data_IF_782363919498
#
_entry.id   IF_782363919498
#
_cell.length_a   1.000
_cell.length_b   1.000
_cell.length_c   1.000
_cell.angle_alpha   90.00
_cell.angle_beta   90.00
_cell.angle_gamma   90.00
#
_symmetry.space_group_name_H-M   'P 1'
#
loop_
_entity.id
_entity.type
_entity.pdbx_description
1 polymer ?
#
# COMPACT_ATOMS: atom_id res chain seq x y z
N UNK A 1 -11.34 8.34 -24.29
CA UNK A 1 -11.76 7.69 -23.55
C UNK A 1 -12.38 6.61 -23.05
N UNK A 2 -11.97 5.39 -22.68
CA UNK A 2 -12.34 3.69 -23.16
C UNK A 2 -13.80 3.83 -22.78
N UNK A 3 -14.37 2.95 -23.81
CA UNK A 3 -15.90 3.03 -23.19
C UNK A 3 -16.50 2.22 -22.90
N UNK A 4 -15.74 1.02 -22.51
CA UNK A 4 -15.68 -0.01 -21.19
C UNK A 4 -15.68 0.62 -19.63
N UNK A 5 -14.96 1.88 -19.21
CA UNK A 5 -14.99 2.22 -17.74
C UNK A 5 -14.60 1.32 -17.24
N UNK A 6 -14.89 1.03 -15.84
CA UNK A 6 -14.28 -0.06 -15.24
C UNK A 6 -13.98 -1.28 -15.33
N UNK A 7 -15.21 -1.61 -16.53
CA UNK A 7 -15.39 -3.19 -16.66
C UNK A 7 -14.07 -3.23 -17.55
N UNK A 8 -13.60 -2.69 -17.86
CA UNK A 8 -12.28 -2.99 -18.53
C UNK A 8 -10.78 -3.61 -17.92
N UNK A 9 -11.22 -4.50 -16.24
CA UNK A 9 -10.28 -4.60 -15.20
C UNK A 9 -11.70 -5.82 -14.72
N UNK A 10 -10.60 -6.97 -14.53
CA UNK A 10 -10.90 -8.25 -14.10
C UNK A 10 -10.83 -8.02 -12.75
N UNK A 11 -11.47 -8.47 -11.30
CA UNK A 11 -11.21 -8.57 -10.13
C UNK A 11 -10.26 -10.07 -10.25
N UNK A 12 -8.86 -9.97 -9.40
CA UNK A 12 -8.16 -11.75 -9.76
C UNK A 12 -8.94 -12.36 -8.82
N UNK A 13 -9.83 -12.37 -7.82
CA UNK A 13 -10.86 -13.30 -7.54
C UNK A 13 -11.65 -13.91 -8.27
N UNK A 14 -11.97 -13.04 -9.35
CA UNK A 14 -13.12 -13.35 -9.88
C UNK A 14 -12.35 -14.53 -11.31
N UNK A 15 -10.88 -14.90 -11.56
CA UNK A 15 -10.32 -15.07 -12.25
C UNK A 15 -9.81 -17.14 -11.99
N UNK A 16 -10.51 -18.05 -12.48
CA UNK A 16 -10.27 -19.08 -12.51
C UNK A 16 -8.48 -19.42 -12.21
N UNK A 17 -7.88 -18.63 -13.44
CA UNK A 17 -6.84 -18.51 -14.15
C UNK A 17 -5.50 -17.97 -12.52
N UNK A 18 -6.03 -16.55 -12.57
CA UNK A 18 -4.86 -15.88 -11.58
C UNK A 18 -5.49 -15.64 -10.25
N UNK A 19 -6.70 -16.48 -9.85
CA UNK A 19 -6.65 -16.09 -8.31
C UNK A 19 -5.82 -16.68 -7.06
N UNK A 20 -5.12 -17.57 -7.43
CA UNK A 20 -3.84 -17.88 -6.52
C UNK A 20 -3.07 -16.86 -6.18
N UNK A 21 -2.98 -15.69 -7.05
CA UNK A 21 -2.42 -14.25 -7.01
C UNK A 21 -2.52 -13.72 -5.62
N UNK A 22 -3.94 -14.01 -5.20
CA UNK A 22 -4.76 -13.35 -4.32
C UNK A 22 -3.41 -14.11 -2.76
N UNK A 23 -3.60 -15.13 -2.88
CA UNK A 23 -2.87 -15.33 -1.27
C UNK A 23 -2.26 -15.20 -0.76
N UNK A 24 -1.74 -15.00 0.08
CA UNK A 24 -0.62 -14.33 0.82
C UNK A 24 0.63 -15.85 0.89
N UNK A 25 1.50 -15.27 0.36
CA UNK A 25 3.12 -15.99 0.42
C UNK A 25 3.50 -15.93 1.64
N UNK A 26 3.19 -15.04 2.93
CA UNK A 26 3.74 -14.94 3.95
C UNK A 26 3.20 -15.35 5.31
N UNK A 27 2.39 -16.23 4.95
CA UNK A 27 1.56 -16.71 5.98
C UNK A 27 2.14 -18.07 6.53
N UNK A 28 2.52 -18.48 7.61
CA UNK A 28 2.98 -19.10 8.35
C UNK A 28 1.79 -20.35 8.74
N UNK A 29 0.93 -20.47 8.19
CA UNK A 29 -0.36 -21.64 8.11
C UNK A 29 0.33 -22.50 9.69
N UNK A 30 1.01 -22.73 9.93
CA UNK A 30 1.35 -23.69 11.17
C UNK A 30 1.35 -23.14 12.45
N UNK A 31 2.23 -22.01 12.40
CA UNK A 31 2.30 -20.96 13.76
C UNK A 31 1.08 -20.94 14.07
N UNK A 32 -0.20 -20.46 12.88
CA UNK A 32 -1.46 -19.73 13.41
C UNK A 32 -2.07 -20.88 14.09
N UNK A 33 -2.08 -22.45 12.83
CA UNK A 33 -3.10 -23.38 13.30
C UNK A 33 -2.65 -23.79 15.22
N UNK A 34 -1.32 -23.79 15.37
CA UNK A 34 -1.15 -24.29 16.60
C UNK A 34 -1.47 -23.69 18.01
N UNK A 35 -2.10 -21.84 17.59
CA UNK A 35 -2.67 -21.15 18.62
C UNK A 35 -4.48 -21.29 19.25
N UNK A 36 -4.35 -20.99 20.04
CA UNK A 36 -6.22 -21.25 20.10
C UNK A 36 -6.72 -20.27 19.49
N UNK A 37 -7.74 -20.28 18.76
CA UNK A 37 -8.11 -19.08 17.92
C UNK A 37 -9.00 -17.57 18.92
N UNK A 38 -8.62 -16.68 18.75
CA UNK A 38 -9.19 -15.31 19.17
C UNK A 38 -10.76 -15.36 19.62
N UNK A 39 -11.48 -16.49 18.61
CA UNK A 39 -13.10 -16.45 18.67
C UNK A 39 -12.49 -17.90 18.14
N UNK A 40 -13.95 -18.00 18.85
CA UNK A 40 -15.04 -19.62 18.28
C UNK A 40 -16.53 -19.07 17.88
N UNK A 41 -16.87 -20.05 17.40
CA UNK A 41 -18.29 -20.16 16.44
C UNK A 41 -19.52 -19.86 17.72
N UNK A 42 -20.19 -18.92 17.77
CA UNK A 42 -21.34 -18.62 18.98
C UNK A 42 -20.38 -17.26 20.29
N UNK A 43 -19.13 -17.20 19.82
CA UNK A 43 -18.44 -16.27 20.70
C UNK A 43 -19.62 -14.79 20.96
N UNK A 44 -19.55 -13.41 21.75
CA UNK A 44 -20.33 -12.99 22.37
C UNK A 44 -19.09 -11.61 22.33
N UNK A 45 -18.88 -11.26 21.08
CA UNK A 45 -17.96 -10.03 21.10
C UNK A 45 -18.39 -8.13 21.36
N UNK A 46 -18.09 -7.45 21.94
CA UNK A 46 -18.34 -6.35 22.33
C UNK A 46 -18.06 -5.25 21.50
N UNK A 47 -16.58 -5.51 20.76
CA UNK A 47 -16.27 -4.56 19.72
C UNK A 47 -15.40 -5.65 18.68
N UNK A 48 -15.86 -5.79 17.31
CA UNK A 48 -15.07 -6.12 16.50
C UNK A 48 -15.12 -5.12 15.60
N UNK A 49 -13.53 -4.51 15.08
CA UNK A 49 -12.82 -4.09 14.01
C UNK A 49 -12.23 -4.71 12.68
N UNK A 50 -12.84 -4.36 11.92
CA UNK A 50 -12.80 -4.65 10.51
C UNK A 50 -11.48 -3.99 10.00
N UNK A 51 -10.39 -4.75 9.88
CA UNK A 51 -8.84 -4.62 9.34
C UNK A 51 -8.06 -4.44 10.78
N UNK A 52 -6.54 -5.34 10.49
CA UNK A 52 -5.94 -5.17 11.50
C UNK A 52 -4.70 -4.05 11.59
N UNK A 53 -4.74 -3.59 10.43
CA UNK A 53 -3.92 -2.25 9.80
C UNK A 53 -3.92 -1.25 11.26
N UNK A 54 -3.10 0.07 10.73
CA UNK A 54 -3.37 0.90 11.69
C UNK A 54 -4.49 1.90 11.52
N UNK A 55 -5.20 1.91 10.68
CA UNK A 55 -6.40 2.02 11.18
C UNK A 55 -7.51 1.66 12.39
N UNK A 56 -7.93 0.01 12.06
CA UNK A 56 -8.22 -0.61 13.24
C UNK A 56 -7.65 -0.74 14.56
N UNK A 57 -6.06 -0.58 14.51
CA UNK A 57 -5.20 -0.58 15.65
C UNK A 57 -5.49 0.84 16.55
N UNK A 58 -5.64 2.24 15.69
CA UNK A 58 -6.30 3.03 16.29
C UNK A 58 -7.66 3.04 16.70
N UNK A 59 -8.33 2.46 16.30
CA UNK A 59 -10.06 2.16 16.75
C UNK A 59 -9.83 1.48 18.12
N UNK A 60 -9.13 0.70 17.79
CA UNK A 60 -8.71 -0.69 19.15
C UNK A 60 -8.25 0.40 20.25
N UNK A 61 -7.48 1.33 20.44
CA UNK A 61 -6.36 1.48 21.08
C UNK A 61 -7.41 2.76 21.84
N UNK A 62 -7.76 3.66 20.62
CA UNK A 62 -9.07 4.53 20.87
C UNK A 62 -10.27 4.00 22.14
N UNK A 63 -10.81 3.04 21.44
CA UNK A 63 -11.96 2.19 22.35
C UNK A 63 -10.94 1.80 24.23
N UNK A 64 -9.81 1.72 23.99
CA UNK A 64 -8.78 1.31 25.36
C UNK A 64 -8.94 2.41 26.20
N UNK A 65 -8.40 3.28 25.46
CA UNK A 65 -8.22 4.90 26.21
C UNK A 65 -9.82 5.20 26.61
N UNK A 66 -10.76 4.73 26.09
CA UNK A 66 -11.92 5.16 26.45
C UNK A 66 -12.77 4.61 27.75
N UNK A 67 -11.63 3.51 28.23
CA UNK A 67 -12.27 2.66 29.31
C UNK A 67 -12.85 1.29 29.06
N UNK A 68 -12.58 1.04 27.50
CA UNK A 68 -13.19 -0.51 27.48
C UNK A 68 -11.65 -1.30 27.90
N UNK A 69 -11.84 -2.73 28.07
CA UNK A 69 -10.79 -3.65 28.08
C UNK A 69 -10.31 -3.82 26.54
N UNK A 70 -8.92 -4.50 26.49
CA UNK A 70 -8.38 -4.87 25.20
C UNK A 70 -9.13 -6.28 24.75
N UNK A 71 -9.31 -7.40 26.48
CA UNK A 71 -10.61 -8.61 26.05
C UNK A 71 -11.17 -8.26 25.16
N UNK A 72 -12.37 -6.92 25.31
CA UNK A 72 -13.90 -6.94 24.72
C UNK A 72 -13.77 -6.18 23.11
N UNK A 73 -12.28 -6.40 22.80
CA UNK A 73 -12.30 -5.96 21.33
C UNK A 73 -11.71 -7.16 20.41
N UNK A 74 -11.92 -7.76 19.39
CA UNK A 74 -11.55 -8.14 18.49
C UNK A 74 -11.27 -7.68 16.80
N UNK A 75 -10.38 -7.71 16.46
CA UNK A 75 -9.63 -7.55 14.93
C UNK A 75 -9.66 -8.82 13.84
N UNK A 76 -10.30 -8.13 12.37
CA UNK A 76 -10.11 -9.23 11.47
C UNK A 76 -9.15 -8.63 10.35
N UNK A 77 -8.35 -9.81 10.06
CA UNK A 77 -7.70 -9.04 8.69
C UNK A 77 -7.17 -10.39 7.73
N UNK A 78 -7.46 -10.03 6.35
CA UNK A 78 -7.28 -10.82 5.18
C UNK A 78 -5.97 -10.41 4.76
N UNK A 79 -5.15 -9.60 4.95
CA UNK A 79 -4.01 -8.80 3.89
C UNK A 79 -2.94 -8.41 5.01
N UNK A 80 -1.56 -9.33 4.46
CA UNK A 80 -0.49 -8.99 5.02
C UNK A 80 0.23 -8.25 3.40
N UNK A 81 0.57 -7.08 3.48
CA UNK A 81 1.60 -6.09 2.38
C UNK A 81 2.80 -6.59 2.88
N UNK A 82 3.78 -7.12 1.52
CA UNK A 82 5.21 -6.97 1.60
C UNK A 82 5.61 -5.39 1.43
N UNK A 83 6.22 -5.42 2.26
CA UNK A 83 6.81 -3.88 2.16
C UNK A 83 7.48 -3.13 0.90
N UNK A 84 6.28 -1.91 0.85
CA UNK A 84 6.70 -0.81 0.03
C UNK A 84 7.31 0.68 0.73
N UNK A 85 8.32 1.73 0.90
CA UNK A 85 7.75 2.73 1.79
C UNK A 85 6.72 3.53 1.65
N UNK A 86 6.52 4.65 2.79
CA UNK A 86 5.02 5.18 2.66
C UNK A 86 6.15 6.57 2.19
N UNK A 87 4.66 7.17 1.25
CA UNK A 87 4.91 8.12 0.11
C UNK A 87 4.27 9.31 1.24
N UNK A 88 4.26 9.42 2.29
CA UNK A 88 4.29 10.51 3.46
C UNK A 88 5.10 10.89 4.26
N UNK A 89 5.71 11.50 4.90
CA UNK A 89 6.85 11.69 5.71
C UNK A 89 5.79 10.73 7.14
N UNK A 90 6.82 9.85 7.58
CA UNK A 90 6.93 9.24 8.68
C UNK A 90 6.32 9.83 9.97
N UNK A 91 6.61 10.52 10.10
CA UNK A 91 6.31 11.69 11.59
C UNK A 91 4.76 12.19 11.54
N UNK A 92 4.22 11.90 10.58
CA UNK A 92 2.79 12.04 10.44
C UNK A 92 1.88 10.74 9.96
N UNK A 93 3.02 10.10 9.48
CA UNK A 93 1.94 8.63 8.84
C UNK A 93 2.03 7.31 9.55
N UNK A 94 3.38 7.34 10.56
CA UNK A 94 3.29 6.29 11.77
C UNK A 94 2.45 6.93 13.18
N UNK A 95 1.44 6.20 12.97
CA UNK A 95 0.17 6.79 14.51
C UNK A 95 1.07 6.04 15.77
N UNK A 96 0.86 7.43 16.81
CA UNK A 96 1.25 7.31 18.40
C UNK A 96 2.39 7.21 18.63
N UNK A 97 3.25 7.63 17.45
CA UNK A 97 4.73 8.00 17.82
C UNK A 97 4.71 8.68 19.26
N UNK A 98 4.59 9.75 19.97
CA UNK A 98 4.28 10.11 20.92
C UNK A 98 4.04 9.16 22.09
N UNK A 99 3.31 8.32 21.97
CA UNK A 99 2.56 7.92 23.05
C UNK A 99 3.69 6.48 22.79
N UNK A 100 4.01 6.21 21.88
CA UNK A 100 4.67 5.16 21.69
C UNK A 100 6.67 5.45 22.39
N UNK A 101 6.50 6.72 22.18
CA UNK A 101 8.27 6.76 22.76
C UNK A 101 9.21 6.74 21.49
N UNK A 102 8.55 6.69 20.13
CA UNK A 102 9.15 5.51 18.79
C UNK A 102 9.46 7.02 17.94
N UNK A 103 10.99 6.55 17.51
CA UNK A 103 11.67 7.78 16.69
C UNK A 103 11.49 6.63 15.19
N UNK A 104 11.15 7.01 14.73
CA UNK A 104 11.41 6.71 12.97
C UNK A 104 12.68 6.83 12.74
N UNK A 105 12.88 6.00 12.05
CA UNK A 105 14.60 5.79 11.25
C UNK A 105 14.89 6.86 9.97
N UNK A 106 13.58 6.86 9.44
CA UNK A 106 13.90 7.62 8.29
C UNK A 106 12.97 8.56 8.24
N UNK A 107 12.90 9.81 7.27
CA UNK A 107 12.25 10.52 6.64
C UNK A 107 10.59 9.76 6.25
N UNK A 108 11.21 8.48 5.03
CA UNK A 108 10.45 7.15 5.01
C UNK A 108 10.53 6.26 5.04
N UNK A 109 9.54 5.69 6.03
CA UNK A 109 9.71 4.74 6.84
C UNK A 109 9.43 3.27 5.66
N UNK A 110 10.58 3.00 5.62
CA UNK A 110 10.00 1.23 4.82
C UNK A 110 9.01 0.44 5.31
N UNK A 111 8.87 -0.40 4.19
CA UNK A 111 7.36 -1.45 4.78
C UNK A 111 7.68 -2.22 6.34
N UNK A 112 8.98 -2.81 6.29
CA UNK A 112 9.24 -3.47 7.54
C UNK A 112 9.30 -2.72 9.05
N UNK A 113 9.72 -1.50 8.99
CA UNK A 113 9.65 -0.35 9.50
C UNK A 113 8.18 -0.16 10.42
N UNK A 114 7.27 -0.07 8.87
CA UNK A 114 5.93 0.38 9.20
C UNK A 114 5.23 -1.07 9.90
N UNK A 115 5.56 -2.14 9.53
CA UNK A 115 5.07 -3.48 10.25
C UNK A 115 5.78 -3.56 11.54
N UNK A 116 6.74 -3.47 11.72
CA UNK A 116 7.19 -3.54 13.27
C UNK A 116 6.62 -2.52 14.10
N UNK A 117 6.25 -1.09 13.88
CA UNK A 117 5.26 -0.16 14.33
C UNK A 117 4.06 -0.96 14.49
N UNK A 118 3.34 -1.24 13.53
CA UNK A 118 1.73 -1.98 13.90
C UNK A 118 2.04 -2.94 15.16
N UNK A 119 2.90 -3.82 15.01
CA UNK A 119 3.24 -4.93 15.67
C UNK A 119 4.04 -4.12 17.03
N UNK A 120 4.50 -3.17 17.63
CA UNK A 120 5.04 -2.60 18.35
C UNK A 120 3.64 -1.44 19.24
N UNK A 121 2.80 -1.19 18.46
CA UNK A 121 0.69 -0.87 18.86
C UNK A 121 0.56 -2.18 19.73
N UNK A 122 0.50 -3.06 18.80
CA UNK A 122 -0.61 -4.35 18.96
C UNK A 122 0.15 -4.71 20.45
N UNK A 123 1.14 -4.75 20.47
CA UNK A 123 1.80 -5.96 21.56
C UNK A 123 1.73 -4.44 23.20
N UNK A 124 1.97 -3.19 22.79
CA UNK A 124 1.56 -2.15 23.81
C UNK A 124 0.15 -2.13 24.52
N UNK A 125 -0.73 -2.50 23.68
CA UNK A 125 -2.32 -2.28 24.37
C UNK A 125 -2.79 -3.97 24.12
N UNK A 126 -1.85 -4.88 24.50
CA UNK A 126 -2.60 -6.23 24.34
C UNK A 126 -3.15 -6.46 23.27
N UNK A 127 -3.29 -6.50 21.98
CA UNK A 127 -4.25 -7.22 20.76
C UNK A 127 -3.19 -7.49 19.89
N UNK A 128 -2.20 -8.34 20.35
CA UNK A 128 -1.91 -9.56 19.24
C UNK A 128 -1.99 -10.69 19.07
N UNK A 129 -2.96 -11.30 20.63
CA UNK A 129 -3.80 -12.65 20.67
C UNK A 129 -5.25 -11.95 20.04
N UNK A 130 -5.67 -11.03 19.87
CA UNK A 130 -7.10 -10.07 19.66
C UNK A 130 -7.55 -10.25 17.89
N UNK A 131 -6.31 -10.54 17.55
CA UNK A 131 -6.69 -10.42 15.92
C UNK A 131 -6.60 -11.82 14.88
N UNK A 132 -8.00 -11.91 14.38
CA UNK A 132 -7.94 -13.18 13.58
C UNK A 132 -7.75 -12.87 12.27
N UNK A 133 -6.75 -13.38 11.92
CA UNK A 133 -5.39 -13.14 10.75
C UNK A 133 -6.85 -14.50 10.27
N UNK A 134 -6.25 -14.55 8.51
CA UNK A 134 -6.72 -14.62 7.21
C UNK A 134 -8.34 -14.89 7.43
N UNK A 135 -9.01 -14.06 7.97
CA UNK A 135 -10.41 -14.42 8.19
C UNK A 135 -10.73 -13.04 7.21
N UNK A 136 -11.70 -13.56 6.44
CA UNK A 136 -12.74 -12.48 5.85
C UNK A 136 -14.46 -12.75 6.23
N UNK A 137 -15.05 -11.55 6.43
CA UNK A 137 -16.40 -11.45 7.12
C UNK A 137 -16.99 -11.42 5.12
N UNK A 138 -17.77 -12.12 5.44
CA UNK A 138 -18.81 -11.91 4.40
C UNK A 138 -20.03 -10.89 4.54
N UNK A 139 -20.70 -11.26 5.52
CA UNK A 139 -21.69 -10.30 5.81
C UNK A 139 -22.38 -10.18 7.38
N UNK A 140 -22.75 -9.00 7.34
CA UNK A 140 -23.38 -8.33 8.49
C UNK A 140 -24.75 -8.27 8.71
N UNK A 141 -25.20 -8.99 9.64
CA UNK A 141 -26.71 -9.47 9.30
C UNK A 141 -26.99 -8.48 11.01
N UNK A 142 -28.13 -7.35 11.11
CA UNK A 142 -28.54 -6.95 12.55
C UNK A 142 -29.81 -8.06 13.12
N UNK A 143 -29.68 -8.44 14.12
CA UNK A 143 -30.60 -8.65 14.92
C UNK A 143 -31.28 -7.69 15.31
N UNK A 144 -32.24 -7.23 15.77
CA UNK A 144 -33.36 -6.34 16.30
C UNK A 144 -33.53 -6.72 17.74
N UNK A 145 -34.19 -8.39 17.43
CA UNK A 145 -34.42 -8.78 18.91
C UNK A 145 -32.94 -8.48 20.01
N UNK A 146 -32.13 -9.35 20.56
CA UNK A 146 -30.86 -9.30 20.82
C UNK A 146 -29.82 -8.13 20.51
N UNK A 147 -30.40 -7.21 19.44
CA UNK A 147 -29.59 -5.78 19.45
C UNK A 147 -28.23 -6.23 19.28
N UNK A 148 -27.72 -6.96 18.19
CA UNK A 148 -26.30 -7.22 18.03
C UNK A 148 -26.24 -7.59 16.53
N UNK A 149 -24.91 -7.34 16.11
CA UNK A 149 -24.54 -8.04 14.66
C UNK A 149 -24.54 -9.52 14.23
N UNK A 150 -24.94 -10.10 13.76
CA UNK A 150 -24.60 -11.65 13.31
C UNK A 150 -23.58 -11.64 12.36
N UNK A 151 -22.37 -12.07 12.19
CA UNK A 151 -21.54 -11.85 11.38
C UNK A 151 -20.63 -13.14 11.17
N UNK A 152 -20.55 -13.44 9.51
CA UNK A 152 -20.70 -14.37 8.81
C UNK A 152 -19.00 -14.54 8.25
N UNK A 153 -18.24 -15.32 8.95
CA UNK A 153 -16.34 -15.08 8.61
C UNK A 153 -16.18 -16.37 8.40
N UNK A 154 -15.03 -16.13 7.19
CA UNK A 154 -14.69 -17.66 6.92
C UNK A 154 -12.97 -16.93 7.16
N UNK A 155 -12.53 -18.19 7.87
CA UNK A 155 -10.71 -18.40 8.65
C UNK A 155 -10.54 -19.51 6.93
N UNK A 156 -9.37 -18.76 6.90
CA UNK A 156 -8.60 -19.71 5.58
C UNK A 156 -7.69 -20.36 6.33
N UNK A 157 -7.51 -21.69 6.30
CA UNK A 157 -6.66 -22.41 7.41
C UNK A 157 -5.49 -22.78 6.40
N UNK A 158 -5.27 -23.04 5.29
CA UNK A 158 -4.11 -22.98 4.50
C UNK A 158 -4.81 -24.13 3.38
N UNK A 159 -4.08 -23.96 2.10
CA UNK A 159 -4.43 -24.77 1.00
C UNK A 159 -4.92 -26.85 1.38
N UNK A 160 -6.29 -26.87 1.64
CA UNK A 160 -6.79 -28.44 1.69
C UNK A 160 -7.91 -28.47 0.88
N UNK A 161 -8.06 -27.78 -0.41
CA UNK A 161 -9.34 -27.58 -1.47
C UNK A 161 -8.73 -28.52 -2.79
N UNK A 162 -10.17 -29.37 -3.06
CA UNK A 162 -9.92 -30.36 -3.81
C UNK A 162 -9.24 -29.35 -5.77
N UNK A 163 -8.64 -29.63 -6.11
CA UNK A 163 -8.55 -29.18 -7.50
C UNK A 163 -9.51 -29.41 -8.05
N UNK A 164 -10.47 -28.48 -9.18
CA UNK A 164 -11.18 -29.07 -10.30
C UNK A 164 -10.14 -28.47 -11.72
N UNK A 165 -10.52 -29.67 -12.06
CA UNK A 165 -9.40 -29.53 -13.98
C UNK A 165 -10.74 -28.63 -14.80
N UNK A 166 -10.53 -27.63 -15.10
CA UNK A 166 -11.28 -26.88 -16.54
C UNK A 166 -10.34 -26.92 -17.54
N UNK A 167 -10.58 -27.75 -18.41
CA UNK A 167 -9.79 -27.02 -20.04
C UNK A 167 -10.59 -25.84 -20.89
N UNK A 168 -10.07 -24.99 -20.95
CA UNK A 168 -9.58 -23.84 -22.21
C UNK A 168 -8.64 -23.49 -22.83
N UNK A 169 -8.62 -22.71 -23.82
CA UNK A 169 -7.35 -22.34 -24.95
C UNK A 169 -7.54 -20.61 -24.87
N UNK A 170 -6.72 -20.77 -23.95
CA UNK A 170 -6.04 -19.34 -24.35
C UNK A 170 -4.36 -18.47 -24.79
N UNK A 171 -3.65 -18.09 -25.20
CA UNK A 171 -2.89 -17.33 -24.79
C UNK A 171 -1.59 -17.05 -23.53
N UNK A 172 -1.17 -18.39 -23.26
CA UNK A 172 -0.46 -18.68 -21.71
C UNK A 172 0.75 -17.65 -21.55
N UNK A 173 1.26 -16.79 -20.77
CA UNK A 173 2.36 -16.40 -20.70
C UNK A 173 3.21 -17.66 -19.75
N UNK A 174 4.22 -18.45 -20.42
CA UNK A 174 4.53 -19.49 -19.43
C UNK A 174 5.84 -19.17 -18.51
N UNK A 175 6.11 -17.92 -18.38
CA UNK A 175 6.79 -17.49 -17.34
C UNK A 175 6.31 -17.26 -16.15
N UNK A 176 7.32 -17.36 -15.20
CA UNK A 176 6.85 -16.88 -13.33
C UNK A 176 6.37 -15.32 -13.39
N UNK A 177 5.65 -15.41 -12.80
CA UNK A 177 4.71 -13.85 -12.50
C UNK A 177 3.88 -14.02 -11.30
N UNK A 178 4.01 -13.03 -11.01
CA UNK A 178 2.90 -12.52 -9.38
C UNK A 178 2.61 -11.20 -9.57
N UNK A 179 1.63 -10.61 -8.62
CA UNK A 179 1.20 -9.47 -8.23
C UNK A 179 2.30 -8.47 -7.26
N UNK A 180 2.73 -7.30 -7.34
CA UNK A 180 3.34 -6.31 -6.56
C UNK A 180 2.91 -6.39 -5.08
N UNK A 181 1.85 -6.28 -5.14
CA UNK A 181 0.97 -6.49 -3.52
C UNK A 181 0.92 -7.98 -2.70
N UNK A 182 1.47 -9.16 -3.74
CA UNK A 182 1.72 -10.05 -3.30
C UNK A 182 3.29 -10.75 -3.41
N UNK A 183 3.94 -9.83 -3.59
CA UNK A 183 5.50 -9.69 -4.28
C UNK A 183 5.79 -11.25 -3.85
N UNK A 184 6.80 -11.92 -4.42
CA UNK A 184 7.28 -13.78 -4.61
C UNK A 184 8.68 -13.52 -4.04
N UNK A 185 9.22 -13.47 -3.04
CA UNK A 185 10.53 -13.66 -2.96
C UNK A 185 11.50 -15.09 -3.37
N UNK A 186 10.94 -16.04 -3.41
CA UNK A 186 10.92 -17.47 -3.82
C UNK A 186 11.50 -17.00 -5.76
N UNK A 187 10.66 -16.19 -6.28
CA UNK A 187 10.77 -16.36 -7.40
C UNK A 187 12.01 -15.21 -7.53
N UNK A 188 12.27 -14.11 -7.02
CA UNK A 188 13.17 -12.90 -6.92
C UNK A 188 14.29 -13.04 -6.32
N UNK A 189 14.35 -14.26 -5.71
CA UNK A 189 15.65 -14.16 -4.50
C UNK A 189 15.15 -12.29 -3.19
N UNK A 190 16.06 -12.14 -2.41
CA UNK A 190 15.78 -11.47 -1.36
C UNK A 190 14.47 -11.75 -0.32
N UNK A 191 14.24 -10.81 0.19
CA UNK A 191 12.79 -10.78 1.32
C UNK A 191 12.75 -9.55 1.74
N UNK A 192 11.94 -9.42 2.31
CA UNK A 192 10.72 -8.07 2.62
C UNK A 192 12.27 -6.91 3.78
N UNK A 193 12.99 -7.86 4.66
CA UNK A 193 14.68 -7.11 4.53
C UNK A 193 15.81 -6.84 3.96
N UNK A 194 15.84 -8.11 3.08
CA UNK A 194 16.78 -7.97 2.29
C UNK A 194 16.81 -7.94 0.91
N UNK A 195 17.25 -6.53 0.05
CA UNK A 195 16.45 -6.27 -1.23
C UNK A 195 17.56 -6.70 -2.21
N UNK A 196 18.41 -8.03 -2.49
CA UNK A 196 19.28 -8.56 -3.01
C UNK A 196 18.66 -9.54 -3.95
N UNK A 197 17.65 -8.93 -4.85
CA UNK A 197 16.67 -9.90 -5.81
C UNK A 197 18.02 -10.65 -6.51
N UNK A 198 18.51 -11.36 -6.11
CA UNK A 198 19.90 -12.07 -6.75
C UNK A 198 19.17 -13.21 -7.99
N UNK A 199 18.24 -13.46 -7.90
CA UNK A 199 17.61 -14.56 -8.86
C UNK A 199 17.31 -13.92 -10.05
N UNK A 200 16.83 -12.57 -9.96
CA UNK A 200 17.03 -11.63 -11.24
C UNK A 200 18.15 -11.67 -12.64
N UNK A 201 19.18 -11.70 -12.11
CA UNK A 201 20.26 -11.34 -12.66
C UNK A 201 20.67 -12.21 -14.22
N UNK A 202 20.02 -13.21 -14.34
CA UNK A 202 20.10 -13.81 -16.02
C UNK A 202 18.76 -13.97 -16.49
N UNK A 203 18.02 -13.19 -15.80
CA UNK A 203 15.90 -12.64 -15.91
C UNK A 203 15.95 -11.90 -16.77
N UNK A 204 15.02 -11.78 -18.04
CA UNK A 204 14.22 -11.15 -18.85
C UNK A 204 13.16 -10.73 -17.80
N UNK A 205 12.86 -9.50 -17.01
CA UNK A 205 11.61 -8.79 -16.46
C UNK A 205 10.92 -7.81 -16.93
N UNK A 206 9.31 -7.61 -16.60
CA UNK A 206 8.80 -7.31 -17.20
C UNK A 206 7.72 -6.71 -15.85
N UNK A 207 7.64 -5.37 -15.89
CA UNK A 207 6.32 -4.28 -14.70
C UNK A 207 5.66 -3.88 -15.98
N UNK A 208 4.31 -4.06 -15.30
CA UNK A 208 2.83 -3.87 -15.93
C UNK A 208 2.84 -2.62 -15.43
N UNK A 209 2.81 -1.17 -15.40
CA UNK A 209 2.23 -0.34 -14.60
C UNK A 209 3.21 0.69 -14.38
N UNK A 210 2.68 2.10 -14.17
CA UNK A 210 3.86 2.64 -13.73
C UNK A 210 3.05 4.06 -12.63
N UNK A 211 2.42 3.30 -11.71
CA UNK A 211 1.85 3.90 -10.45
C UNK A 211 2.93 4.21 -9.29
N UNK A 212 2.55 4.21 -8.51
CA UNK A 212 3.62 4.54 -6.96
C UNK A 212 4.44 3.36 -7.15
N UNK A 213 3.57 2.57 -6.92
CA UNK A 213 4.34 0.51 -6.45
C UNK A 213 5.29 0.67 -7.67
N UNK A 214 4.73 0.62 -8.66
CA UNK A 214 5.95 0.61 -9.83
C UNK A 214 7.63 1.38 -9.97
N UNK A 215 6.60 2.42 -9.44
CA UNK A 215 7.92 3.69 -9.66
C UNK A 215 8.75 3.61 -8.75
N UNK A 216 8.64 2.84 -7.62
CA UNK A 216 9.36 2.24 -6.09
C UNK A 216 9.93 1.12 -7.00
N UNK A 217 9.25 -0.06 -7.02
CA UNK A 217 9.70 -1.36 -7.90
C UNK A 217 10.71 -1.65 -8.75
N UNK A 218 10.58 -0.41 -9.96
CA UNK A 218 11.46 -0.34 -10.91
C UNK A 218 12.97 -0.64 -10.93
N UNK A 219 13.08 0.75 -9.55
CA UNK A 219 15.15 0.72 -9.13
C UNK A 219 15.69 -0.17 -8.93
N UNK A 220 14.78 -1.41 -7.98
CA UNK A 220 15.17 -2.41 -7.26
C UNK A 220 15.39 -3.51 -8.76
N UNK A 221 14.02 -3.26 -9.40
CA UNK A 221 14.41 -4.72 -10.51
C UNK A 221 15.85 -4.15 -11.36
N UNK A 222 15.52 -3.05 -11.68
CA UNK A 222 16.73 -2.73 -12.81
C UNK A 222 18.31 -2.73 -12.26
N UNK A 223 18.29 -2.82 -11.06
CA UNK A 223 19.56 -3.56 -10.35
C UNK A 223 20.17 -4.56 -10.47
N UNK A 224 19.14 -5.60 -10.68
CA UNK A 224 19.46 -6.72 -10.67
C UNK A 224 18.88 -7.52 -12.11
N UNK A 225 18.04 -7.25 -12.93
CA UNK A 225 17.54 -7.93 -14.06
C UNK A 225 18.77 -7.81 -15.12
N UNK A 226 18.71 -8.74 -15.94
CA UNK A 226 19.60 -8.43 -16.92
C UNK A 226 19.19 -7.80 -18.51
N UNK A 227 17.48 -7.94 -18.46
CA UNK A 227 16.75 -6.94 -19.25
C UNK A 227 15.60 -6.95 -17.93
N UNK A 228 15.31 -5.38 -18.03
CA UNK A 228 13.78 -4.61 -17.66
C UNK A 228 12.91 -4.18 -18.26
N UNK A 229 11.52 -4.23 -18.92
CA UNK A 229 10.77 -3.87 -19.58
C UNK A 229 9.77 -3.66 -19.01
N UNK A 230 9.53 -1.75 -18.82
CA UNK A 230 8.13 -1.38 -18.06
C UNK A 230 7.33 -1.31 -19.05
N UNK A 231 6.15 -1.75 -19.01
CA UNK A 231 4.92 -1.19 -19.86
C UNK A 231 4.33 -0.20 -19.00
N UNK A 232 4.35 0.89 -19.70
CA UNK A 232 3.85 1.87 -19.62
C UNK A 232 2.31 2.62 -20.65
N UNK A 233 1.30 2.67 -19.51
CA UNK A 233 -0.13 2.82 -19.98
C UNK A 233 0.05 4.32 -20.19
N UNK A 234 0.10 5.18 -18.59
CA UNK A 234 -0.08 6.40 -18.45
C UNK A 234 1.18 6.99 -17.50
N UNK A 235 1.87 7.95 -18.22
CA UNK A 235 2.79 8.49 -17.15
C UNK A 235 2.89 8.82 -15.88
N UNK A 236 3.42 8.33 -14.68
CA UNK A 236 3.40 9.23 -12.89
C UNK A 236 4.18 10.51 -13.37
N UNK A 237 3.25 11.33 -12.34
CA UNK A 237 4.32 12.80 -12.77
C UNK A 237 5.00 12.37 -11.08
N UNK A 238 6.33 12.25 -11.53
CA UNK A 238 7.11 11.58 -9.68
C UNK A 238 8.11 13.37 -9.53
N UNK A 239 8.29 13.20 -8.40
CA UNK A 239 8.87 14.15 -7.78
C UNK A 239 10.16 13.83 -6.95
N UNK A 240 11.08 14.88 -6.52
CA UNK A 240 11.97 14.83 -5.63
C UNK A 240 11.38 14.07 -3.93
N UNK A 241 11.88 12.81 -4.20
CA UNK A 241 11.56 12.39 -2.36
C UNK A 241 12.41 13.14 -1.34
N UNK A 242 13.69 13.06 -1.73
CA UNK A 242 14.91 13.94 -0.44
C UNK A 242 14.70 12.44 0.87
N UNK A 243 14.49 11.69 0.70
CA UNK A 243 14.74 10.39 1.60
C UNK A 243 15.90 11.24 2.70
N UNK A 244 16.44 10.91 3.61
CA UNK A 244 17.06 10.77 4.71
C UNK A 244 17.20 9.98 5.74
N UNK A 245 18.29 9.48 6.91
CA UNK A 245 17.94 9.14 7.89
C UNK A 245 17.63 10.00 9.33
N UNK A 246 16.88 10.13 10.25
CA UNK A 246 16.26 10.88 11.03
C UNK A 246 17.64 11.25 12.07
N UNK A 247 17.73 12.35 11.98
CA UNK A 247 18.86 13.29 13.05
C UNK A 247 18.34 13.41 14.36
N UNK A 248 18.79 12.68 15.55
CA UNK A 248 18.35 12.67 16.64
C UNK A 248 17.79 13.89 17.05
N UNK A 249 18.96 15.20 16.76
CA UNK A 249 19.10 16.43 17.32
C UNK A 249 17.53 17.26 16.75
N UNK A 250 17.59 17.11 15.45
CA UNK A 250 16.26 17.69 14.70
C UNK A 250 15.14 16.99 15.63
N UNK A 251 14.76 15.93 15.61
CA UNK A 251 13.67 14.90 16.42
C UNK A 251 13.60 15.73 17.54
N UNK A 252 14.54 16.14 18.28
CA UNK A 252 13.75 16.26 20.01
C UNK A 252 13.75 17.47 19.82
N UNK A 253 14.40 18.57 18.94
CA UNK A 253 14.50 19.76 19.35
C UNK A 253 13.55 20.61 18.02
N UNK A 254 12.78 20.27 16.68
CA UNK A 254 12.28 20.62 16.01
C UNK A 254 10.64 19.42 15.63
N UNK A 255 11.02 18.47 15.80
CA UNK A 255 9.61 17.39 15.76
C UNK A 255 8.90 16.92 17.07
N UNK A 256 9.69 16.12 17.97
CA UNK A 256 9.03 16.00 19.05
C UNK A 256 9.32 16.90 20.69
N UNK A 257 9.33 18.22 20.00
CA UNK A 257 9.83 19.19 21.13
C UNK A 257 8.58 19.36 22.12
N UNK A 258 7.38 19.26 22.05
CA UNK A 258 6.36 19.39 22.54
C UNK A 258 4.90 18.96 22.39
N UNK A 259 4.13 18.54 23.80
CA UNK A 259 3.02 17.72 23.82
C UNK A 259 2.17 18.30 23.12
N UNK A 260 2.22 17.06 21.93
CA UNK A 260 0.49 16.88 20.81
C UNK A 260 1.50 16.91 19.39
N UNK A 261 3.19 17.00 19.65
CA UNK A 261 3.45 17.76 18.19
C UNK A 261 2.70 17.29 17.10
N UNK A 262 2.82 15.69 16.74
CA UNK A 262 2.63 14.73 16.06
C UNK A 262 1.12 15.33 14.93
N UNK A 263 -0.26 15.55 16.12
CA UNK A 263 -1.56 16.28 15.59
C UNK A 263 -0.71 17.84 14.76
N UNK A 264 -0.30 18.61 15.74
CA UNK A 264 0.32 19.86 15.28
C UNK A 264 0.95 19.93 13.72
N UNK A 265 1.81 19.41 13.74
CA UNK A 265 2.26 18.64 12.11
C UNK A 265 1.79 17.85 11.41
N UNK A 266 0.70 17.00 11.78
CA UNK A 266 -0.27 16.75 10.54
C UNK A 266 -1.11 18.07 10.29
N UNK A 267 -1.67 18.25 11.06
CA UNK A 267 -2.34 20.25 10.72
C UNK A 267 -1.78 21.12 9.83
N UNK A 268 -0.54 21.07 10.12
CA UNK A 268 0.68 21.91 9.68
C UNK A 268 1.20 21.32 7.79
N UNK A 269 1.09 20.13 7.90
CA UNK A 269 1.37 19.61 6.75
C UNK A 269 0.03 19.52 5.72
N UNK A 270 -1.49 19.10 6.50
CA UNK A 270 -2.62 19.33 5.75
C UNK A 270 -3.05 20.95 5.14
N UNK A 271 -2.43 21.87 5.93
CA UNK A 271 -2.80 22.90 5.17
C UNK A 271 -2.29 23.14 4.22
N UNK A 272 -0.38 22.84 3.97
CA UNK A 272 0.04 22.99 2.43
C UNK A 272 -0.64 22.62 1.06
N UNK A 273 -1.08 21.25 1.13
CA UNK A 273 -1.81 20.31 -0.32
C UNK A 273 -3.31 21.22 -0.67
N UNK A 274 -4.20 21.64 0.73
CA UNK A 274 -5.10 22.34 0.50
C UNK A 274 -4.76 23.96 -0.07
N UNK A 275 -4.09 24.36 -0.39
CA UNK A 275 -3.50 25.68 -0.26
C UNK A 275 -3.62 26.77 0.60
N UNK A 276 -3.85 26.47 1.92
CA UNK A 276 -4.30 27.26 3.28
C UNK A 276 -3.38 27.10 4.08
N UNK A 277 -1.94 27.30 4.08
CA UNK A 277 -0.74 27.42 4.96
C UNK A 277 -0.82 27.41 6.18
N UNK A 278 -0.41 26.86 6.85
CA UNK A 278 -0.59 27.01 9.06
C UNK A 278 0.65 28.07 9.42
N UNK A 279 0.99 29.02 9.22
CA UNK A 279 2.56 29.48 9.46
C UNK A 279 3.73 28.33 8.81
N UNK A 280 5.03 28.82 9.29
CA UNK A 280 6.23 27.23 8.63
C UNK A 280 5.73 26.32 8.41
N UNK A 281 5.90 26.06 7.09
CA UNK A 281 6.00 24.59 6.11
C UNK A 281 6.93 23.71 7.13
N UNK A 282 6.76 22.91 8.22
CA UNK A 282 7.01 21.97 8.89
C UNK A 282 7.71 20.41 8.17
N UNK A 283 7.17 20.02 7.32
CA UNK A 283 7.25 18.52 6.35
C UNK A 283 8.57 19.39 5.26
N UNK A 284 8.21 20.27 4.10
CA UNK A 284 9.20 20.49 3.06
C UNK A 284 9.14 19.81 2.15
N UNK A 285 8.55 19.12 1.69
CA UNK A 285 8.83 18.02 0.84
C UNK A 285 7.72 17.86 -0.29
N UNK A 286 8.10 17.48 -1.49
CA UNK A 286 7.34 17.71 -2.56
C UNK A 286 5.73 17.52 -2.78
N UNK A 287 4.98 17.03 -1.31
CA UNK A 287 3.55 17.30 -1.19
C UNK A 287 3.42 18.62 -0.65
N UNK A 288 4.25 19.29 0.32
CA UNK A 288 3.87 20.87 0.36
C UNK A 288 4.00 21.86 -0.83
N UNK A 289 4.77 21.41 -2.07
CA UNK A 289 4.83 22.00 -3.08
C UNK A 289 4.09 21.84 -4.17
N UNK A 290 2.75 20.61 -3.58
CA UNK A 290 1.50 20.54 -4.99
C UNK A 290 0.29 21.27 -5.01
N UNK A 291 0.09 22.63 -4.45
CA UNK A 291 -0.83 23.58 -4.08
C UNK A 291 -1.77 23.43 -5.18
N UNK A 292 -1.99 22.73 -6.35
CA UNK A 292 -3.14 22.52 -7.08
C UNK A 292 -3.86 21.15 -6.60
N UNK A 293 -3.22 20.99 -5.90
CA UNK A 293 -4.05 19.11 -5.36
C UNK A 293 -5.25 19.68 -4.50
N UNK A 294 -5.62 21.18 -3.89
CA UNK A 294 -6.83 21.67 -3.76
C UNK A 294 -8.14 21.49 -4.60
N UNK A 295 -7.54 21.09 -5.83
CA UNK A 295 -8.65 20.72 -6.85
C UNK A 295 -9.37 19.58 -6.04
N UNK A 296 -8.70 18.96 -5.76
CA UNK A 296 -8.88 17.35 -5.57
C UNK A 296 -9.44 16.88 -4.38
N UNK A 297 -8.96 17.34 -2.74
CA UNK A 297 -9.12 17.48 -1.40
C UNK A 297 -10.34 18.40 -0.86
N UNK A 298 -10.52 19.51 -1.56
CA UNK A 298 -10.62 20.62 -1.52
C UNK A 298 -10.09 21.31 -0.65
N UNK A 299 -10.26 22.64 -0.13
CA UNK A 299 -9.69 23.72 0.10
C UNK A 299 -10.49 25.07 0.34
N UNK A 300 -9.74 25.73 1.48
CA UNK A 300 -11.17 27.38 1.39
C UNK A 300 -11.46 28.23 0.43
N UNK A 301 -10.98 27.93 -0.73
CA UNK A 301 -11.51 28.58 -1.83
C UNK A 301 -12.29 27.82 -2.82
N UNK A 302 -13.29 28.45 -3.08
CA UNK A 302 -14.56 27.80 -3.92
C UNK A 302 -14.27 27.81 -4.95
N UNK A 303 -13.94 26.30 -5.87
CA UNK A 303 -13.80 25.96 -7.01
C UNK A 303 -15.68 25.88 -7.16
N UNK A 304 -15.63 26.80 -8.55
CA UNK A 304 -16.46 26.99 -9.18
C UNK A 304 -16.83 26.83 -10.80
N UNK A 305 -17.89 26.46 -11.69
CA UNK A 305 -17.53 26.42 -12.74
C UNK A 305 -16.82 27.28 -13.52
N UNK A 306 -17.03 28.47 -13.54
CA UNK A 306 -16.44 30.19 -13.80
C UNK A 306 -14.75 30.18 -13.49
N UNK A 307 -14.39 29.32 -12.64
CA UNK A 307 -13.07 29.26 -11.97
C UNK A 307 -12.46 28.36 -12.35
N UNK A 308 -12.93 27.07 -12.85
CA UNK A 308 -11.77 25.58 -13.35
C UNK A 308 -11.33 26.02 -14.38
N UNK A 309 -11.03 27.17 -15.48
CA UNK A 309 -9.94 27.58 -16.49
C UNK A 309 -8.10 27.84 -15.48
N UNK A 310 -8.80 28.65 -13.94
CA UNK A 310 -7.59 29.04 -13.35
C UNK A 310 -6.80 27.71 -12.64
N UNK A 311 -7.89 26.61 -12.16
CA UNK A 311 -7.49 25.78 -11.65
C UNK A 311 -6.38 25.14 -12.32
N UNK A 312 -6.85 24.73 -13.42
CA UNK A 312 -6.34 23.69 -14.57
C UNK A 312 -5.33 24.35 -15.04
N UNK A 313 -4.95 25.99 -15.30
CA UNK A 313 -3.71 26.72 -15.53
C UNK A 313 -2.64 25.77 -14.81
N UNK A 314 -2.81 26.10 -13.14
CA UNK A 314 -2.38 25.80 -11.90
C UNK A 314 -1.62 24.88 -12.09
N UNK A 315 -2.80 23.82 -12.16
CA UNK A 315 -2.32 21.98 -12.29
C UNK A 315 -1.52 21.36 -13.47
N UNK A 316 -1.43 22.25 -14.41
CA UNK A 316 -0.38 22.16 -15.94
C UNK A 316 0.90 22.89 -15.70
N UNK A 317 0.94 23.69 -14.78
CA UNK A 317 2.05 24.27 -14.79
C UNK A 317 3.14 23.46 -13.92
N UNK A 318 2.88 22.58 -13.25
CA UNK A 318 3.81 21.60 -12.49
C UNK A 318 4.50 20.56 -13.54
N UNK A 319 3.55 20.32 -14.09
CA UNK A 319 4.03 19.20 -15.03
C UNK A 319 5.13 19.34 -15.88
N UNK A 320 6.14 20.93 -16.25
CA UNK A 320 7.10 20.95 -16.90
C UNK A 320 8.70 20.22 -16.50
N UNK A 321 8.91 19.81 -15.63
CA UNK A 321 10.00 19.92 -15.03
C UNK A 321 9.72 18.19 -14.66
N UNK A 322 9.58 17.13 -14.58
CA UNK A 322 10.16 15.64 -13.93
C UNK A 322 10.11 14.33 -14.95
N UNK A 323 10.07 14.20 -16.22
CA UNK A 323 9.69 13.22 -17.18
C UNK A 323 11.28 12.77 -17.22
N UNK A 324 12.00 13.63 -17.32
CA UNK A 324 13.04 13.85 -18.37
C UNK A 324 14.62 13.18 -17.72
N UNK A 325 14.78 13.15 -16.35
CA UNK A 325 15.45 12.31 -16.14
C UNK A 325 15.64 10.75 -15.21
N UNK A 326 14.68 9.90 -14.94
CA UNK A 326 14.37 9.03 -14.80
C UNK A 326 14.95 7.51 -16.10
N UNK A 327 14.11 8.64 -17.08
CA UNK A 327 13.64 7.44 -18.11
C UNK A 327 15.11 7.16 -19.22
N UNK A 328 16.79 7.85 -19.00
CA UNK A 328 17.63 8.28 -19.34
C UNK A 328 17.81 6.87 -19.66
N UNK A 329 17.80 5.77 -18.87
CA UNK A 329 18.20 4.27 -18.57
C UNK A 329 17.53 3.36 -19.30
N UNK A 330 16.35 3.57 -19.79
CA UNK A 330 15.18 2.63 -20.25
C UNK A 330 14.96 2.82 -21.84
N UNK A 331 15.59 1.77 -22.77
CA UNK A 331 15.34 1.99 -24.22
C UNK A 331 14.14 1.88 -24.23
N UNK A 332 13.11 3.03 -24.20
CA UNK A 332 11.85 3.20 -25.10
C UNK A 332 11.67 2.05 -26.04
N UNK A 333 11.02 1.27 -26.04
CA UNK A 333 10.41 0.49 -27.15
C UNK A 333 8.67 1.11 -27.62
N UNK A 334 8.47 2.06 -28.77
CA UNK A 334 7.33 2.62 -29.50
C UNK A 334 6.53 1.41 -29.42
N UNK A 335 5.14 1.83 -29.58
CA UNK A 335 4.17 0.70 -29.31
C UNK A 335 4.28 0.35 -30.82
N UNK A 336 3.95 -1.10 -31.06
CA UNK A 336 3.37 -1.96 -31.77
C UNK A 336 3.68 -1.52 -33.12
N UNK A 337 4.36 -1.59 -33.79
CA UNK A 337 4.51 -2.50 -35.42
C UNK A 337 5.14 -3.42 -35.14
N UNK A 338 4.35 -4.15 -35.38
CA UNK A 338 4.34 -5.96 -35.85
C UNK A 338 6.12 -5.64 -36.63
N UNK A 339 7.10 -6.36 -36.10
CA UNK A 339 8.09 -6.94 -36.95
C UNK A 339 7.60 -8.27 -38.04
N UNK A 340 7.24 -7.70 -39.64
CA UNK A 340 7.54 -8.20 -40.08
C UNK A 340 8.97 -8.53 -40.70
N UNK A 341 9.12 -9.83 -40.35
CA UNK A 341 10.38 -10.44 -40.95
C UNK A 341 10.74 -10.34 -42.35
N UNK A 342 11.64 -10.45 -42.93
CA UNK A 342 12.36 -9.87 -44.17
C UNK A 342 11.70 -11.42 -44.96
N UNK A 343 10.80 -10.98 -46.18
CA UNK A 343 10.25 -11.94 -47.10
C UNK A 343 11.50 -12.60 -47.72
N UNK A 344 11.68 -13.54 -47.76
CA UNK A 344 12.36 -14.15 -48.68
C UNK A 344 11.66 -14.27 -49.77
N UNK A 345 12.71 -13.43 -51.00
CA UNK A 345 12.55 -13.71 -52.55
C UNK A 345 13.80 -13.84 -52.89
N UNK A 346 14.17 -15.10 -53.15
CA UNK A 346 14.51 -15.27 -54.93
C UNK A 346 16.31 -14.60 -54.88
N UNK A 347 17.04 -15.32 -54.76
CA UNK A 347 18.23 -16.22 -56.33
C UNK A 347 19.37 -16.73 -55.39
#
# INVERSE_FOLDING_TARGET
MRAEGITQFLKLADSSQFKYLQEDPWVDHAAFNAKPPPVSDGDDIKFLVMGARYGGLLFAVRLIKAGFRAADIRLIDDNRYPGLMCDVESYIYMPLLEEMGYIPRFKYAYGTELREHADRIATKWELTDKTLFRSRCHDAEWDNVARRWILRITEHWGPAEPKREIRFKAQYFKGQHFHTSRWDYEITGGSDIDWTLDKLKSKTVGIIGTGATAVQAIPQLAKWAKHLYVFQRTPSSVNVRGQHPMDPNEWTNKIASTKGWQYTRSENFNSQPVNAPMGKDLVDDGWCHMLSYCSVIGGPGIVSPDNIPVWQRRAICSRRAAICSLIRRCRLIPDGRAATGPSEQSK
#
